data_IF_482464814654
#
_entry.id   IF_482464814654
#
_cell.length_a   1.000
_cell.length_b   1.000
_cell.length_c   1.000
_cell.angle_alpha   90.00
_cell.angle_beta   90.00
_cell.angle_gamma   90.00
#
_symmetry.space_group_name_H-M   'P 1'
#
loop_
_entity.id
_entity.type
_entity.pdbx_description
1 polymer ?
#
# COMPACT_ATOMS: atom_id res chain seq x y z
N UNK A 1 -21.84 -49.87 -2.58
CA UNK A 1 -20.62 -48.41 -1.88
C UNK A 1 -20.26 -47.70 -2.74
N UNK A 2 -19.71 -47.69 -3.68
CA UNK A 2 -18.87 -46.84 -4.25
C UNK A 2 -19.84 -45.60 -4.65
N UNK A 3 -20.91 -45.86 -5.92
CA UNK A 3 -21.47 -44.63 -6.00
C UNK A 3 -21.97 -43.55 -4.87
N UNK A 4 -22.47 -43.90 -4.09
CA UNK A 4 -22.86 -42.96 -3.28
C UNK A 4 -21.73 -42.41 -1.99
N UNK A 5 -20.54 -42.59 -2.19
CA UNK A 5 -19.31 -42.15 -1.54
C UNK A 5 -18.69 -41.05 -2.92
N UNK A 6 -19.07 -41.67 -4.29
CA UNK A 6 -18.76 -40.34 -5.23
C UNK A 6 -19.72 -39.57 -5.24
N UNK A 7 -20.55 -39.87 -5.01
CA UNK A 7 -21.55 -38.25 -4.49
C UNK A 7 -21.67 -37.84 -3.72
N UNK A 8 -21.31 -38.23 -2.39
CA UNK A 8 -20.82 -37.32 -1.37
C UNK A 8 -19.57 -36.65 -1.54
N UNK A 9 -18.54 -37.25 -1.84
CA UNK A 9 -17.49 -36.61 -2.10
C UNK A 9 -18.08 -34.95 -3.16
N UNK A 10 -18.41 -35.62 -4.47
CA UNK A 10 -18.53 -33.94 -5.39
C UNK A 10 -19.71 -33.37 -4.47
N UNK A 11 -20.83 -33.45 -3.61
CA UNK A 11 -21.76 -32.84 -2.91
C UNK A 11 -20.82 -31.87 -1.62
N UNK A 12 -19.65 -32.12 -1.54
CA UNK A 12 -18.40 -31.98 -0.24
C UNK A 12 -17.83 -30.62 -0.91
N UNK A 13 -17.29 -31.15 -2.66
CA UNK A 13 -16.61 -30.45 -3.26
C UNK A 13 -17.72 -28.80 -3.50
N UNK A 14 -18.58 -29.54 -4.35
CA UNK A 14 -19.86 -28.29 -5.07
C UNK A 14 -19.79 -27.20 -3.21
N UNK A 15 -20.35 -27.66 -2.26
CA UNK A 15 -20.05 -26.93 -0.89
C UNK A 15 -19.19 -25.85 -0.75
N UNK A 16 -17.64 -26.74 -0.98
CA UNK A 16 -16.57 -25.85 -0.61
C UNK A 16 -16.47 -24.79 -1.90
N UNK A 17 -16.46 -25.05 -2.97
CA UNK A 17 -16.32 -24.17 -3.90
C UNK A 17 -17.27 -23.15 -3.71
N UNK A 18 -18.74 -23.45 -3.43
CA UNK A 18 -19.60 -22.62 -3.19
C UNK A 18 -19.55 -21.31 -2.07
N UNK A 19 -18.88 -21.75 -1.27
CA UNK A 19 -18.51 -20.99 0.23
C UNK A 19 -17.44 -20.16 -0.15
N UNK A 20 -16.44 -20.68 -1.22
CA UNK A 20 -15.03 -19.78 -1.36
C UNK A 20 -15.74 -18.61 -2.16
N UNK A 21 -16.56 -18.84 -3.55
CA UNK A 21 -17.30 -17.64 -4.47
C UNK A 21 -18.04 -16.83 -3.81
N UNK A 22 -19.02 -17.72 -2.97
CA UNK A 22 -20.20 -16.83 -2.20
C UNK A 22 -20.03 -16.33 -1.01
N UNK A 23 -18.58 -16.72 -0.16
CA UNK A 23 -17.93 -16.16 0.77
C UNK A 23 -18.02 -13.78 0.61
N UNK A 24 -18.76 -13.71 1.95
CA UNK A 24 -18.76 -12.38 2.39
C UNK A 24 -17.21 -11.91 1.80
N UNK A 25 -16.44 -11.18 1.21
CA UNK A 25 -15.31 -10.32 0.93
C UNK A 25 -15.03 -8.86 1.46
N UNK A 26 -14.44 -8.51 2.42
CA UNK A 26 -14.50 -6.93 2.57
C UNK A 26 -13.61 -6.42 1.51
N UNK A 27 -14.61 -5.61 1.14
CA UNK A 27 -14.20 -4.34 -0.27
C UNK A 27 -12.90 -4.11 0.76
N UNK A 28 -11.98 -3.69 -0.32
CA UNK A 28 -10.72 -2.44 0.20
C UNK A 28 -10.77 -1.74 -0.98
N UNK A 29 -10.94 -0.17 -0.32
CA UNK A 29 -10.56 0.25 -1.07
C UNK A 29 -9.13 0.52 -1.80
N UNK A 30 -8.51 -0.04 -2.94
CA UNK A 30 -7.32 0.43 -3.26
C UNK A 30 -7.05 1.68 -3.87
N UNK A 31 -8.40 2.50 -4.30
CA UNK A 31 -7.81 3.76 -4.87
C UNK A 31 -6.87 5.10 -3.85
N UNK A 32 -5.46 4.85 -4.81
CA UNK A 32 -4.52 6.07 -4.32
C UNK A 32 -4.86 7.23 -4.42
N UNK A 33 -5.52 7.57 -3.16
CA UNK A 33 -5.84 9.30 -3.10
C UNK A 33 -4.73 10.55 -2.98
N UNK A 34 -3.82 10.78 -4.07
CA UNK A 34 -2.81 11.42 -3.46
C UNK A 34 -3.10 13.11 -3.94
N UNK A 35 -3.22 14.29 -2.87
CA UNK A 35 -3.07 15.62 -3.78
C UNK A 35 -2.09 16.24 -3.04
N UNK A 36 -1.03 16.94 -4.63
CA UNK A 36 -0.05 16.74 -4.49
C UNK A 36 -0.02 18.45 -3.69
N UNK A 37 -0.85 19.17 -3.39
CA UNK A 37 -1.05 20.39 -3.00
C UNK A 37 -0.08 20.28 -1.04
N UNK A 38 -0.68 19.10 -0.83
CA UNK A 38 -0.35 18.63 0.65
C UNK A 38 1.17 18.48 0.85
N UNK A 39 2.38 18.26 -0.18
CA UNK A 39 3.49 18.95 0.14
C UNK A 39 4.05 20.49 -0.11
N UNK A 40 3.03 21.16 -0.62
CA UNK A 40 3.90 22.21 -1.01
C UNK A 40 4.82 22.46 -1.27
N UNK A 41 5.32 24.06 -2.11
CA UNK A 41 6.48 24.28 -2.63
C UNK A 41 7.80 23.73 -1.83
N UNK A 42 7.89 23.27 -0.59
CA UNK A 42 9.29 22.78 -0.36
C UNK A 42 8.97 21.24 0.62
N UNK A 43 9.30 20.32 -0.21
CA UNK A 43 9.15 18.58 0.43
C UNK A 43 10.00 18.76 1.55
N UNK A 44 10.86 19.24 1.37
CA UNK A 44 12.31 19.00 2.62
C UNK A 44 11.44 19.44 4.07
N UNK A 45 10.66 20.40 4.22
CA UNK A 45 9.94 20.69 5.20
C UNK A 45 8.50 20.03 5.64
N UNK A 46 7.91 19.62 4.17
CA UNK A 46 6.82 18.73 4.54
C UNK A 46 7.49 17.19 5.16
N UNK A 47 8.31 16.99 4.72
CA UNK A 47 8.91 15.38 5.62
C UNK A 47 9.54 15.61 7.03
N UNK A 48 10.33 17.16 6.96
CA UNK A 48 10.34 17.06 8.33
C UNK A 48 9.10 17.47 9.76
N UNK A 49 8.15 18.04 8.56
CA UNK A 49 6.51 18.03 9.61
C UNK A 49 6.17 16.69 9.73
N UNK A 50 6.23 15.94 8.65
CA UNK A 50 5.51 14.34 8.76
C UNK A 50 6.25 13.62 9.89
N UNK A 51 7.66 13.35 9.56
CA UNK A 51 8.31 12.41 10.55
C UNK A 51 8.43 13.45 11.80
N UNK A 52 8.34 14.65 12.59
CA UNK A 52 7.68 15.04 13.61
C UNK A 52 6.55 14.28 14.26
N UNK A 53 5.64 14.02 14.26
CA UNK A 53 4.47 12.82 14.73
C UNK A 53 5.23 11.53 14.60
N UNK A 54 6.24 11.09 14.02
CA UNK A 54 6.09 9.87 14.45
C UNK A 54 7.45 9.55 15.84
N UNK A 55 7.21 9.03 16.14
CA UNK A 55 8.54 9.19 17.90
C UNK A 55 9.55 8.09 17.39
N UNK A 56 10.48 8.15 18.16
CA UNK A 56 11.62 7.17 17.66
C UNK A 56 12.33 6.83 16.94
N UNK A 57 12.07 7.81 15.62
CA UNK A 57 12.67 7.64 14.29
C UNK A 57 14.32 8.22 14.97
N UNK A 58 15.34 6.79 14.44
CA UNK A 58 16.37 7.06 15.11
C UNK A 58 17.22 7.93 13.76
N UNK A 59 18.29 8.42 14.26
CA UNK A 59 19.09 9.18 13.53
C UNK A 59 20.17 8.95 11.89
N UNK A 60 19.60 9.41 10.93
CA UNK A 60 20.14 8.31 9.69
C UNK A 60 18.80 7.20 8.91
N UNK A 61 17.55 6.95 9.50
CA UNK A 61 16.62 6.64 9.13
C UNK A 61 15.08 7.38 8.96
N UNK A 62 15.86 8.52 9.03
CA UNK A 62 14.59 9.58 8.77
C UNK A 62 14.83 9.59 7.23
N UNK A 63 13.91 9.89 6.58
CA UNK A 63 13.32 9.94 4.89
C UNK A 63 14.75 11.32 4.31
N UNK A 64 15.55 11.05 3.12
CA UNK A 64 16.33 11.66 2.68
C UNK A 64 16.09 12.22 1.52
N UNK A 65 16.16 13.02 0.80
CA UNK A 65 15.78 14.45 -1.01
C UNK A 65 17.27 13.90 -1.15
N UNK A 66 17.61 13.11 -1.71
CA UNK A 66 18.69 13.36 -2.97
C UNK A 66 18.13 14.36 -4.05
N UNK A 67 19.08 15.73 -3.64
CA UNK A 67 18.03 16.56 -5.32
C UNK A 67 18.99 16.26 -6.50
N UNK A 68 18.35 16.55 -7.63
CA UNK A 68 19.30 16.15 -8.87
C UNK A 68 20.24 17.53 -9.37
N UNK A 69 19.87 18.77 -8.55
CA UNK A 69 20.70 19.63 -8.57
C UNK A 69 20.95 19.79 -6.91
N UNK A 70 21.94 20.54 -6.56
CA UNK A 70 22.13 20.01 -4.71
C UNK A 70 22.19 21.79 -4.62
N UNK A 71 22.54 22.41 -5.86
CA UNK A 71 22.22 23.90 -5.47
C UNK A 71 21.01 24.71 -5.66
N UNK A 72 20.32 24.36 -6.18
CA UNK A 72 18.77 25.02 -6.50
C UNK A 72 17.64 24.54 -5.82
N UNK A 73 17.80 23.00 -5.41
CA UNK A 73 16.78 21.99 -4.69
C UNK A 73 15.21 22.39 -5.00
N UNK A 74 15.19 22.51 -6.84
CA UNK A 74 14.15 22.38 -6.95
C UNK A 74 13.21 21.08 -7.54
N UNK A 75 11.87 21.32 -7.09
CA UNK A 75 10.94 20.19 -8.02
C UNK A 75 11.09 20.10 -9.46
N UNK A 76 11.26 18.81 -9.43
CA UNK A 76 11.83 18.00 -10.65
C UNK A 76 10.35 17.55 -11.36
N UNK A 77 9.74 17.04 -12.79
CA UNK A 77 8.75 15.99 -12.95
C UNK A 77 8.72 14.62 -12.65
N UNK A 78 9.71 14.11 -12.64
CA UNK A 78 10.29 12.82 -12.01
C UNK A 78 10.96 12.94 -10.91
N UNK A 79 10.53 12.04 -9.41
CA UNK A 79 11.26 11.68 -8.97
C UNK A 79 11.18 10.27 -8.29
N UNK A 80 12.46 9.74 -8.27
CA UNK A 80 12.38 7.89 -7.69
C UNK A 80 12.37 7.87 -6.02
N UNK A 81 11.46 7.16 -5.82
CA UNK A 81 11.26 6.21 -4.56
C UNK A 81 12.01 5.46 -4.04
N UNK A 82 12.91 5.09 -2.94
CA UNK A 82 13.17 3.77 -2.62
C UNK A 82 12.89 3.84 -1.47
N UNK A 83 12.48 2.28 -0.90
CA UNK A 83 11.68 1.94 0.09
C UNK A 83 12.20 0.20 0.61
#
# INVERSE_FOLDING_TARGET
MGRRIVLAVIGLAVILVAGFFLGPRVPVDTTIRFNPSVIGDDPQAYLAREEAAVPNIRDGLDKEIIWANPMVHAKTPLAIVYI
#
